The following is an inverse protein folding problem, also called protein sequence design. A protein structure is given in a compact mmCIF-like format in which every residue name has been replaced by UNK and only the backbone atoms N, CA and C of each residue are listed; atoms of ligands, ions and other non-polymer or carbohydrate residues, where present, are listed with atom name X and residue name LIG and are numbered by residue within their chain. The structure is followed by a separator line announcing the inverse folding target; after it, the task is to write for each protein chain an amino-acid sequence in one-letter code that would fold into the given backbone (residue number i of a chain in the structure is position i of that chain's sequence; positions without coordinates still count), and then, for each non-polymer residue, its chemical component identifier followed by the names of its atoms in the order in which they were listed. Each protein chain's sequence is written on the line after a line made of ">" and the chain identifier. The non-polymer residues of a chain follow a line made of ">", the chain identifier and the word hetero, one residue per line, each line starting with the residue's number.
data_IF_515237264939
#
_entry.id   IF_515237264939
#
_cell.length_a   1.000
_cell.length_b   1.000
_cell.length_c   1.000
_cell.angle_alpha   90.00
_cell.angle_beta   90.00
_cell.angle_gamma   90.00
#
_symmetry.space_group_name_H-M   'P 1'
#
loop_
_entity.id
_entity.type
_entity.pdbx_description
1 polymer ?
#
# COMPACT_ATOMS: atom_id res chain seq x y z
N UNK A 1 61.96 19.45 -8.82
CA UNK A 1 60.93 18.71 -9.22
C UNK A 1 59.63 18.63 -9.21
N UNK A 2 58.70 19.47 -9.36
CA UNK A 2 56.99 18.93 -8.90
C UNK A 2 56.49 19.44 -10.55
N UNK A 3 55.71 17.73 -10.96
CA UNK A 3 55.43 17.83 -12.00
C UNK A 3 53.90 18.80 -12.11
N UNK A 4 53.97 19.25 -13.45
CA UNK A 4 52.90 19.85 -13.55
C UNK A 4 51.80 19.53 -13.97
N UNK A 5 50.49 19.80 -12.96
CA UNK A 5 49.18 19.13 -12.55
C UNK A 5 48.28 19.01 -14.10
N UNK A 6 47.46 18.01 -14.07
CA UNK A 6 46.56 17.57 -15.64
C UNK A 6 45.46 18.86 -15.72
N UNK A 7 44.98 19.22 -16.55
CA UNK A 7 44.70 20.48 -17.57
C UNK A 7 42.70 20.16 -16.70
N UNK A 8 42.43 18.93 -16.58
CA UNK A 8 40.94 18.84 -16.43
C UNK A 8 40.55 19.71 -15.05
N UNK A 9 41.17 20.04 -14.24
CA UNK A 9 41.47 20.26 -12.84
C UNK A 9 41.15 21.81 -13.17
N UNK A 10 40.85 22.37 -14.34
CA UNK A 10 40.49 23.81 -14.49
C UNK A 10 39.39 24.84 -14.56
N UNK A 11 38.30 23.73 -14.57
CA UNK A 11 37.05 23.57 -14.28
C UNK A 11 35.69 23.55 -13.51
N UNK A 12 36.59 23.21 -12.17
CA UNK A 12 35.62 23.49 -11.25
C UNK A 12 35.58 24.26 -9.97
N UNK A 13 36.22 25.42 -10.49
CA UNK A 13 35.73 26.43 -9.58
C UNK A 13 35.88 28.08 -9.73
N UNK A 14 34.77 28.61 -10.51
CA UNK A 14 34.70 29.69 -10.07
C UNK A 14 33.21 30.38 -11.09
N UNK A 15 32.38 31.04 -10.79
CA UNK A 15 31.71 32.20 -10.65
C UNK A 15 30.33 32.03 -9.38
N UNK A 16 30.76 32.89 -8.71
CA UNK A 16 30.03 33.25 -7.82
C UNK A 16 29.74 34.87 -8.60
N UNK A 17 28.13 34.97 -9.29
CA UNK A 17 27.72 36.66 -8.96
C UNK A 17 26.98 36.24 -10.03
N UNK A 18 25.58 36.54 -9.62
CA UNK A 18 24.31 36.40 -10.18
C UNK A 18 23.96 34.98 -10.34
N UNK A 19 22.75 34.59 -9.44
CA UNK A 19 22.10 33.72 -9.17
C UNK A 19 21.47 33.14 -10.62
N UNK A 20 21.50 32.05 -10.76
CA UNK A 20 20.43 31.49 -11.36
C UNK A 20 20.30 29.88 -10.73
N UNK A 21 19.88 29.37 -9.47
CA UNK A 21 19.75 28.24 -9.40
C UNK A 21 19.76 27.39 -10.64
N UNK A 22 20.75 26.17 -10.74
CA UNK A 22 20.22 25.05 -10.97
C UNK A 22 19.24 24.12 -10.27
N UNK A 23 18.12 24.47 -10.08
CA UNK A 23 17.13 23.32 -9.74
C UNK A 23 16.79 22.60 -10.25
N UNK A 24 17.67 21.59 -9.46
CA UNK A 24 17.66 20.21 -9.91
C UNK A 24 15.96 20.19 -9.70
N UNK A 25 14.74 20.01 -11.17
CA UNK A 25 13.35 19.94 -10.74
C UNK A 25 13.48 18.19 -9.90
N UNK A 26 13.56 17.91 -9.10
CA UNK A 26 12.85 17.00 -8.38
C UNK A 26 11.67 17.29 -8.60
N UNK A 27 10.84 16.39 -10.18
CA UNK A 27 9.40 16.59 -10.49
C UNK A 27 8.77 15.84 -9.21
N UNK A 28 7.45 16.08 -9.03
CA UNK A 28 7.15 15.34 -7.88
C UNK A 28 7.05 14.00 -8.79
N UNK A 29 7.26 13.46 -8.19
CA UNK A 29 7.51 11.83 -7.99
C UNK A 29 5.86 12.10 -7.37
N UNK A 30 4.88 11.17 -7.78
CA UNK A 30 3.67 11.00 -7.57
C UNK A 30 3.76 10.35 -6.49
N UNK A 31 3.58 11.34 -4.98
CA UNK A 31 3.36 9.71 -3.97
C UNK A 31 2.30 9.40 -3.94
N UNK A 32 2.53 7.97 -4.29
CA UNK A 32 1.46 7.15 -4.74
C UNK A 32 1.23 7.02 -3.02
N UNK A 33 -0.60 7.28 -2.72
CA UNK A 33 -1.37 7.19 -1.55
C UNK A 33 -0.74 6.29 -0.38
N UNK A 34 -0.66 6.08 0.67
CA UNK A 34 -0.03 5.45 1.25
C UNK A 34 -2.00 4.35 1.78
N UNK A 35 -1.81 3.36 2.11
CA UNK A 35 -3.23 2.29 2.00
C UNK A 35 -3.82 3.00 2.90
N UNK A 36 -5.04 3.27 3.20
CA UNK A 36 -6.14 3.67 3.99
C UNK A 36 -6.76 2.49 4.77
N UNK A 37 -6.61 2.04 5.77
CA UNK A 37 -7.28 0.48 6.64
C UNK A 37 -8.83 0.95 6.31
N UNK A 38 -9.35 0.00 5.38
CA UNK A 38 -10.40 -0.59 5.49
C UNK A 38 -11.20 -1.42 6.57
N UNK A 39 -12.49 -1.40 6.20
CA UNK A 39 -13.51 -2.52 6.25
C UNK A 39 -13.11 -3.86 6.09
N UNK A 40 -13.66 -4.70 6.99
CA UNK A 40 -13.10 -6.23 6.62
C UNK A 40 -13.54 -7.07 7.09
N UNK A 41 -14.38 -8.42 6.26
CA UNK A 41 -14.49 -9.16 7.44
C UNK A 41 -14.59 -10.67 6.85
N UNK A 42 -14.10 -11.67 7.41
CA UNK A 42 -13.71 -13.06 6.62
C UNK A 42 -15.34 -13.14 5.87
N UNK A 43 -15.11 -14.11 4.25
CA UNK A 43 -16.31 -14.19 4.25
C UNK A 43 -17.04 -15.35 4.78
N UNK A 44 -18.49 -14.94 4.93
CA UNK A 44 -19.24 -16.29 6.17
C UNK A 44 -19.36 -17.78 5.37
N UNK A 45 -19.25 -17.53 3.76
CA UNK A 45 -19.43 -18.58 2.83
C UNK A 45 -17.99 -19.46 3.16
N UNK A 46 -16.72 -18.78 3.59
CA UNK A 46 -15.78 -19.74 3.76
C UNK A 46 -15.68 -20.72 4.50
N UNK A 47 -15.41 -21.98 3.92
CA UNK A 47 -14.65 -23.37 4.71
C UNK A 47 -13.46 -23.16 5.14
N UNK A 48 -13.37 -22.98 6.39
CA UNK A 48 -11.63 -22.81 6.89
C UNK A 48 -11.30 -23.36 7.71
N UNK A 49 -9.99 -24.60 7.56
CA UNK A 49 -9.42 -25.60 8.00
C UNK A 49 -8.60 -25.43 8.13
N UNK A 50 -7.81 -26.24 9.56
CA UNK A 50 -6.33 -26.14 9.69
C UNK A 50 -5.26 -26.54 8.48
N UNK A 51 -5.38 -26.76 7.15
CA UNK A 51 -5.23 -27.13 5.56
C UNK A 51 -5.26 -25.67 5.36
N UNK A 52 -5.98 -25.48 5.47
CA UNK A 52 -6.19 -23.79 4.58
C UNK A 52 -4.88 -22.81 4.36
N UNK A 53 -4.81 -22.57 3.05
CA UNK A 53 -3.48 -21.33 3.28
C UNK A 53 -4.06 -20.34 2.30
N UNK A 54 -5.58 -20.50 2.04
CA UNK A 54 -6.23 -19.03 0.98
C UNK A 54 -7.16 -18.63 1.90
N UNK A 55 -7.29 -17.42 2.58
CA UNK A 55 -8.47 -16.85 3.45
C UNK A 55 -9.40 -15.94 2.79
N UNK A 56 -10.62 -16.14 2.01
CA UNK A 56 -11.53 -15.28 1.21
C UNK A 56 -11.93 -14.16 2.44
N UNK A 57 -11.88 -13.14 1.94
CA UNK A 57 -12.30 -11.95 2.73
C UNK A 57 -13.27 -10.95 1.73
N UNK A 58 -13.77 -10.15 2.42
CA UNK A 58 -14.93 -8.87 2.31
C UNK A 58 -13.96 -7.95 2.98
N UNK A 59 -14.62 -6.83 1.91
CA UNK A 59 -13.52 -5.43 2.02
C UNK A 59 -14.37 -4.65 1.33
N UNK A 60 -14.76 -3.50 2.19
CA UNK A 60 -15.23 -2.42 1.85
C UNK A 60 -14.04 -0.90 2.21
N UNK A 61 -13.86 -0.50 1.29
CA UNK A 61 -13.13 1.18 1.17
C UNK A 61 -13.80 1.74 1.84
N UNK A 62 -12.96 2.31 3.14
CA UNK A 62 -13.86 3.96 3.61
C UNK A 62 -13.44 5.40 2.95
N UNK A 63 -12.39 5.25 2.21
CA UNK A 63 -12.19 6.36 1.10
C UNK A 63 -13.49 7.18 -0.16
N UNK A 64 -13.89 7.48 -0.44
CA UNK A 64 -14.73 8.08 -1.69
C UNK A 64 -14.02 7.17 -2.72
N UNK A 65 -14.92 6.26 -3.54
CA UNK A 65 -14.50 5.96 -4.95
C UNK A 65 -15.79 5.93 -5.94
N UNK A 66 -16.56 7.26 -5.84
CA UNK A 66 -17.56 7.30 -6.90
C UNK A 66 -18.35 5.97 -6.87
N UNK A 67 -18.20 5.39 -6.44
CA UNK A 67 -19.20 4.06 -6.26
C UNK A 67 -18.42 2.91 -7.11
N UNK A 68 -17.10 2.99 -6.96
CA UNK A 68 -16.12 1.45 -7.79
C UNK A 68 -15.56 0.66 -6.65
N UNK A 69 -15.32 -0.07 -7.02
CA UNK A 69 -15.16 -1.36 -6.32
C UNK A 69 -13.30 -1.27 -6.21
N UNK A 70 -12.86 -1.88 -4.65
CA UNK A 70 -11.19 -1.61 -4.66
C UNK A 70 -10.70 -2.79 -5.02
N UNK A 71 -11.22 -3.31 -6.33
CA UNK A 71 -10.10 -4.18 -7.25
C UNK A 71 -8.85 -3.32 -7.88
N UNK A 72 -7.80 -4.58 -7.53
CA UNK A 72 -6.61 -3.74 -7.85
C UNK A 72 -5.82 -2.88 -6.75
N UNK A 73 -6.47 -2.43 -5.41
CA UNK A 73 -6.17 -1.38 -4.86
C UNK A 73 -6.23 -2.25 -3.48
N UNK A 74 -6.35 -2.97 -3.34
CA UNK A 74 -6.17 -4.28 -1.64
C UNK A 74 -4.96 -4.01 -1.20
N UNK A 75 -4.40 -3.79 -0.03
CA UNK A 75 -3.34 -4.38 0.27
C UNK A 75 -3.45 -5.10 1.81
N UNK A 76 -2.65 -6.78 1.91
CA UNK A 76 -2.97 -7.00 3.04
C UNK A 76 -1.80 -7.45 3.25
N UNK A 77 -1.52 -7.19 4.48
CA UNK A 77 0.17 -7.27 5.79
C UNK A 77 -1.07 -8.65 6.62
N UNK A 78 0.30 -9.69 6.22
CA UNK A 78 -0.36 -11.12 7.42
C UNK A 78 0.70 -10.61 8.54
N UNK A 79 0.80 -11.04 9.86
CA UNK A 79 1.73 -11.26 11.03
C UNK A 79 0.91 -12.76 11.16
N UNK A 80 1.89 -13.50 11.49
CA UNK A 80 2.20 -14.76 11.99
C UNK A 80 2.47 -14.61 13.55
N UNK A 81 1.55 -15.02 14.36
CA UNK A 81 1.51 -15.05 15.82
C UNK A 81 1.40 -16.88 16.20
N UNK A 82 1.62 -17.51 17.06
CA UNK A 82 1.63 -18.90 17.55
C UNK A 82 0.08 -19.34 17.61
N UNK A 83 -1.13 -18.79 18.06
CA UNK A 83 -2.46 -18.74 17.83
C UNK A 83 -3.13 -18.08 17.07
N UNK A 84 -2.76 -16.88 16.32
CA UNK A 84 -3.32 -16.26 16.15
C UNK A 84 -2.75 -15.50 14.63
N UNK A 85 -3.18 -15.57 13.30
CA UNK A 85 -3.16 -15.02 12.09
C UNK A 85 -3.74 -13.63 11.72
N UNK A 86 -2.81 -12.71 12.46
CA UNK A 86 -3.69 -11.21 11.85
C UNK A 86 -3.43 -10.48 10.57
N UNK A 87 -4.67 -10.23 9.83
CA UNK A 87 -4.53 -9.08 9.10
C UNK A 87 -4.77 -7.58 9.17
N UNK A 88 -3.98 -6.36 8.32
CA UNK A 88 -4.30 -5.19 8.54
C UNK A 88 -4.42 -5.28 6.52
N UNK A 89 -5.75 -4.96 6.91
CA UNK A 89 -6.03 -4.57 5.49
C UNK A 89 -6.37 -2.92 5.27
N UNK A 90 -5.55 -2.77 4.13
CA UNK A 90 -5.86 -1.40 3.82
C UNK A 90 -6.39 -1.40 2.14
N UNK A 91 -6.89 -0.58 1.65
CA UNK A 91 -7.19 0.27 0.12
C UNK A 91 -6.50 1.33 -0.04
N UNK A 92 -5.78 1.73 -1.14
CA UNK A 92 -5.29 2.88 -1.76
C UNK A 92 -6.16 3.45 -2.53
N UNK A 93 -6.65 4.99 -2.07
CA UNK A 93 -7.17 5.42 -2.29
C UNK A 93 -7.21 6.07 -3.95
N UNK A 94 -8.43 6.32 -4.90
CA UNK A 94 -8.50 6.61 -6.43
C UNK A 94 -8.23 8.06 -6.45
N UNK A 95 -7.33 8.11 -7.29
CA UNK A 95 -6.91 10.16 -7.48
C UNK A 95 -7.94 10.45 -7.82
N UNK A 96 -7.45 12.02 -8.06
CA UNK A 96 -8.49 12.93 -8.54
C UNK A 96 -10.09 13.19 -7.75
N UNK A 97 -10.73 14.08 -7.80
CA UNK A 97 -12.33 14.53 -7.29
C UNK A 97 -13.04 13.05 -7.40
N UNK A 98 -13.42 12.21 -5.80
CA UNK A 98 -14.46 11.91 -5.83
C UNK A 98 -15.60 11.54 -5.09
N UNK A 99 -16.64 11.20 -5.48
CA UNK A 99 -18.20 11.18 -5.09
C UNK A 99 -18.21 10.18 -3.87
N UNK A 100 -19.00 10.43 -2.69
CA UNK A 100 -19.29 9.39 -1.90
C UNK A 100 -20.52 9.11 -1.96
N UNK A 101 -21.17 7.91 -2.94
CA UNK A 101 -22.40 7.67 -3.18
C UNK A 101 -22.36 5.69 -2.05
N UNK A 102 -21.50 5.78 -1.31
CA UNK A 102 -21.34 4.40 -1.12
C UNK A 102 -19.96 3.68 -1.74
N UNK A 103 -19.40 2.76 -1.30
CA UNK A 103 -18.72 1.89 -2.18
C UNK A 103 -18.69 0.35 -1.89
N UNK A 104 -19.22 -0.35 -3.16
CA UNK A 104 -19.23 -1.69 -2.59
C UNK A 104 -18.46 -2.53 -2.33
N UNK A 105 -18.97 -3.42 -1.54
CA UNK A 105 -18.01 -4.59 -0.98
C UNK A 105 -17.33 -5.53 -1.72
N UNK A 106 -15.57 -5.58 -1.80
CA UNK A 106 -14.85 -6.04 -2.88
C UNK A 106 -14.42 -7.74 -2.33
N UNK A 107 -14.98 -8.66 -2.99
CA UNK A 107 -14.19 -10.05 -2.13
C UNK A 107 -12.76 -10.26 -2.74
N UNK A 108 -11.80 -10.72 -1.88
CA UNK A 108 -10.18 -10.50 -1.91
C UNK A 108 -10.08 -12.01 -1.16
N UNK A 109 -8.58 -12.71 -1.76
CA UNK A 109 -8.50 -14.11 -1.53
C UNK A 109 -7.26 -13.51 -0.80
N UNK A 110 -6.60 -13.78 0.84
CA UNK A 110 -5.52 -13.58 0.89
C UNK A 110 -5.22 -14.72 1.11
N UNK A 111 -3.44 -14.94 0.21
CA UNK A 111 -3.49 -16.09 0.84
C UNK A 111 -1.81 -16.04 1.30
N UNK A 112 -1.48 -17.58 2.25
CA UNK A 112 -0.93 -17.42 3.20
C UNK A 112 0.46 -17.99 3.05
N UNK A 113 1.64 -18.01 3.62
CA UNK A 113 2.83 -18.36 3.11
C UNK A 113 3.07 -19.88 3.97
N UNK A 114 2.13 -19.95 4.60
CA UNK A 114 1.88 -21.30 5.57
C UNK A 114 0.62 -21.76 5.91
N UNK A 115 0.10 -23.10 6.17
CA UNK A 115 -1.25 -23.06 6.42
C UNK A 115 -1.77 -22.80 7.58
N UNK A 116 -3.06 -22.21 7.96
CA UNK A 116 -3.73 -21.73 9.14
C UNK A 116 -3.50 -22.50 10.44
N UNK A 117 -3.76 -23.79 10.05
CA UNK A 117 -3.48 -24.53 11.44
C UNK A 117 -4.56 -24.35 12.48
N UNK A 118 -4.22 -24.37 13.87
CA UNK A 118 -4.87 -24.23 14.63
C UNK A 118 -5.83 -22.64 14.96
N UNK A 119 -4.81 -21.72 14.37
CA UNK A 119 -4.84 -20.58 14.78
C UNK A 119 -6.48 -19.83 14.33
N UNK A 120 -6.49 -18.98 15.23
CA UNK A 120 -7.42 -17.90 14.88
C UNK A 120 -7.01 -16.73 13.83
N UNK A 121 -8.24 -16.39 12.91
CA UNK A 121 -8.07 -14.48 12.27
C UNK A 121 -8.37 -13.56 13.21
N UNK A 122 -7.56 -12.59 13.05
CA UNK A 122 -7.92 -11.56 14.07
C UNK A 122 -7.64 -10.28 12.98
N UNK A 123 -8.03 -9.18 13.47
CA UNK A 123 -7.91 -7.77 13.25
C UNK A 123 -9.04 -7.63 12.19
N UNK A 124 -10.31 -8.23 12.25
CA UNK A 124 -11.46 -7.85 11.79
C UNK A 124 -11.75 -6.47 11.54
N UNK A 125 -12.51 -5.54 10.86
CA UNK A 125 -12.99 -4.56 11.09
C UNK A 125 -14.77 -4.49 10.40
N UNK A 126 -15.53 -4.99 11.02
CA UNK A 126 -16.83 -5.48 10.58
C UNK A 126 -17.33 -4.43 9.36
N UNK A 127 -17.77 -4.82 8.48
CA UNK A 127 -18.75 -3.70 7.59
C UNK A 127 -19.72 -3.41 8.09
N UNK A 128 -20.25 -2.21 8.07
CA UNK A 128 -21.52 -1.32 8.91
C UNK A 128 -22.17 -1.38 7.55
N UNK A 129 -23.50 -1.95 7.88
CA UNK A 129 -24.91 -1.91 7.32
C UNK A 129 -25.19 -0.87 7.54
#
# INVERSE_FOLDING_TARGET
>A
MVEPQPSWVKWVVAALVLGVAAVVVFGPFGTEADPVAAEWEVDADADLDPATSTVPILVNERECASGASAEGRIEVTVDYRPDEVAFDVGVRPRGGDQECPSNPTTPYTVELDEPLGDRSIVGERPISD
#
